data_IF_053221868641
#
_entry.id   IF_053221868641
#
_cell.length_a   1.000
_cell.length_b   1.000
_cell.length_c   1.000
_cell.angle_alpha   90.00
_cell.angle_beta   90.00
_cell.angle_gamma   90.00
#
_symmetry.space_group_name_H-M   'P 1'
#
loop_
_entity.id
_entity.type
_entity.pdbx_description
1 polymer ?
#
# COMPACT_ATOMS: atom_id res chain seq x y z
N UNK A 1 -23.14 -13.72 31.70
CA UNK A 1 -23.29 -14.76 30.79
C UNK A 1 -23.33 -14.10 29.45
N UNK A 2 -22.00 -14.68 28.69
CA UNK A 2 -22.44 -13.95 26.93
C UNK A 2 -23.33 -14.16 26.41
N UNK A 3 -23.83 -13.47 25.86
CA UNK A 3 -25.18 -13.27 24.76
C UNK A 3 -25.30 -14.74 23.88
N UNK A 4 -26.12 -15.77 23.68
CA UNK A 4 -25.68 -16.89 22.63
C UNK A 4 -25.31 -16.00 20.96
N UNK A 5 -24.49 -16.99 20.43
CA UNK A 5 -24.29 -16.60 19.18
C UNK A 5 -25.53 -16.28 18.70
N UNK A 6 -26.43 -17.39 18.47
CA UNK A 6 -27.44 -17.05 17.57
C UNK A 6 -28.45 -16.46 17.31
N UNK A 7 -28.39 -15.17 19.19
CA UNK A 7 -28.74 -14.20 19.11
C UNK A 7 -28.38 -13.00 18.77
N UNK A 8 -27.11 -12.67 18.79
CA UNK A 8 -26.02 -12.06 18.49
C UNK A 8 -26.29 -12.02 17.08
N UNK A 9 -26.29 -12.75 16.08
CA UNK A 9 -26.34 -13.07 14.50
C UNK A 9 -27.28 -12.18 14.06
N UNK A 10 -28.61 -11.72 14.79
CA UNK A 10 -29.30 -11.14 14.24
C UNK A 10 -29.11 -9.53 14.39
N UNK A 11 -28.55 -9.17 14.93
CA UNK A 11 -28.20 -7.81 14.91
C UNK A 11 -26.45 -7.33 15.43
N UNK A 12 -25.28 -8.12 15.07
CA UNK A 12 -24.22 -7.89 15.26
C UNK A 12 -23.84 -8.99 13.78
N UNK A 13 -22.26 -8.30 13.32
CA UNK A 13 -21.96 -8.68 11.70
C UNK A 13 -20.91 -9.61 12.56
N UNK A 14 -20.29 -10.50 11.29
CA UNK A 14 -19.22 -11.42 11.66
C UNK A 14 -17.97 -10.68 11.34
N UNK A 15 -16.97 -11.57 11.80
CA UNK A 15 -16.80 -11.26 12.84
C UNK A 15 -17.35 -11.52 14.54
N UNK A 16 -17.90 -12.20 15.15
CA UNK A 16 -18.27 -11.43 16.50
C UNK A 16 -17.18 -11.01 16.82
N UNK A 17 -17.02 -9.84 17.80
CA UNK A 17 -15.66 -9.65 18.36
C UNK A 17 -16.17 -9.33 19.91
N UNK A 18 -15.53 -9.70 20.65
CA UNK A 18 -15.22 -10.09 22.37
C UNK A 18 -13.83 -9.45 22.85
N UNK A 19 -13.71 -8.60 23.29
CA UNK A 19 -12.75 -7.73 23.77
C UNK A 19 -11.17 -7.87 22.44
N UNK A 20 -10.18 -9.25 22.78
CA UNK A 20 -9.54 -9.05 21.96
C UNK A 20 -9.32 -10.81 20.51
N UNK A 21 -11.20 -10.92 21.07
CA UNK A 21 -11.03 -12.26 20.56
C UNK A 21 -12.50 -11.81 18.79
N UNK A 22 -12.41 -12.28 17.99
CA UNK A 22 -12.82 -12.32 16.82
C UNK A 22 -13.18 -13.54 16.44
N UNK A 23 -14.47 -14.41 16.74
CA UNK A 23 -15.66 -15.20 16.09
C UNK A 23 -16.23 -15.39 14.98
N UNK A 24 -15.09 -16.20 14.37
CA UNK A 24 -15.73 -16.36 12.97
C UNK A 24 -17.34 -17.50 12.80
N UNK A 25 -17.92 -17.28 12.23
CA UNK A 25 -19.33 -18.05 12.58
C UNK A 25 -19.67 -18.58 10.84
N UNK A 26 -20.30 -19.90 10.81
CA UNK A 26 -21.14 -20.73 9.70
C UNK A 26 -22.55 -20.86 10.11
N UNK A 27 -23.11 -20.96 9.13
CA UNK A 27 -24.22 -22.32 10.01
C UNK A 27 -24.63 -23.06 8.34
N UNK A 28 -25.11 -24.31 8.26
CA UNK A 28 -25.12 -25.27 7.25
C UNK A 28 -25.04 -26.37 7.80
N UNK A 29 -25.08 -27.08 7.08
CA UNK A 29 -24.89 -28.79 7.25
C UNK A 29 -23.37 -29.26 7.21
N UNK A 30 -22.45 -28.51 6.34
CA UNK A 30 -21.26 -28.45 5.91
C UNK A 30 -20.34 -26.76 6.28
N UNK A 31 -19.55 -26.99 6.62
CA UNK A 31 -18.86 -25.62 7.07
C UNK A 31 -17.13 -25.51 5.82
N UNK A 32 -17.22 -24.50 5.41
CA UNK A 32 -16.15 -24.06 4.66
C UNK A 32 -15.10 -24.15 5.39
N UNK A 33 -14.04 -23.81 4.49
CA UNK A 33 -12.60 -23.87 4.67
C UNK A 33 -12.67 -22.15 5.36
N UNK A 34 -11.91 -21.54 6.06
CA UNK A 34 -11.19 -20.43 6.36
C UNK A 34 -9.99 -19.85 5.35
N UNK A 35 -10.09 -19.24 4.44
CA UNK A 35 -8.90 -18.70 4.16
C UNK A 35 -8.80 -17.02 4.47
N UNK A 36 -7.32 -16.51 4.82
CA UNK A 36 -7.65 -14.88 5.50
C UNK A 36 -5.87 -14.96 5.01
N UNK A 37 -5.76 -13.06 5.58
CA UNK A 37 -4.47 -12.83 5.66
C UNK A 37 -3.84 -13.32 6.63
N UNK A 38 -4.44 -13.81 7.88
CA UNK A 38 -3.61 -14.91 9.01
C UNK A 38 -3.03 -16.05 8.47
N UNK A 39 -3.33 -16.69 7.31
CA UNK A 39 -3.17 -17.61 6.94
C UNK A 39 -2.53 -17.76 5.90
N UNK A 40 -1.89 -16.23 5.35
CA UNK A 40 -0.90 -15.62 3.91
C UNK A 40 -1.99 -16.27 2.94
N UNK A 41 -3.01 -16.55 2.98
CA UNK A 41 -4.04 -16.96 1.60
C UNK A 41 -3.27 -18.28 0.93
N UNK A 42 -2.59 -18.95 1.81
CA UNK A 42 -2.48 -20.49 1.13
C UNK A 42 -3.42 -21.54 1.65
N UNK A 43 -3.94 -22.23 0.30
CA UNK A 43 -5.01 -23.29 0.54
C UNK A 43 -4.75 -24.45 1.87
N UNK A 44 -3.42 -24.44 1.75
CA UNK A 44 -2.73 -25.70 2.31
C UNK A 44 -2.64 -24.82 4.05
N UNK A 45 -2.41 -23.89 4.50
CA UNK A 45 -3.04 -23.29 5.67
C UNK A 45 -4.45 -22.68 5.83
N UNK A 46 -5.67 -23.06 5.29
CA UNK A 46 -6.44 -22.71 5.41
C UNK A 46 -7.23 -23.56 6.84
N UNK A 47 -7.70 -22.39 7.59
CA UNK A 47 -8.53 -23.12 8.57
C UNK A 47 -9.88 -23.70 8.53
N UNK A 48 -10.10 -24.74 9.45
CA UNK A 48 -11.21 -25.63 9.82
C UNK A 48 -12.00 -24.89 11.23
N UNK A 49 -13.24 -25.32 10.76
CA UNK A 49 -13.94 -24.49 11.99
C UNK A 49 -14.46 -25.51 12.56
N UNK A 50 -15.16 -25.52 13.64
CA UNK A 50 -15.58 -26.40 14.88
C UNK A 50 -17.19 -26.28 14.72
N UNK A 51 -17.61 -27.40 14.70
CA UNK A 51 -19.07 -27.76 15.29
C UNK A 51 -19.81 -27.62 15.90
N UNK A 52 -20.27 -26.26 17.00
CA UNK A 52 -20.52 -26.32 18.36
C UNK A 52 -21.75 -26.82 18.53
N UNK A 53 -22.79 -27.27 17.25
CA UNK A 53 -23.77 -27.36 17.86
C UNK A 53 -24.23 -28.00 16.57
N UNK A 54 -25.41 -28.94 16.14
CA UNK A 54 -25.74 -29.25 14.77
C UNK A 54 -25.76 -28.22 13.89
N UNK A 55 -25.34 -28.06 12.47
CA UNK A 55 -24.94 -26.90 11.48
C UNK A 55 -24.51 -25.44 12.35
N UNK A 56 -24.41 -25.44 13.30
CA UNK A 56 -23.16 -24.21 13.99
C UNK A 56 -22.01 -24.41 14.05
N UNK A 57 -20.81 -23.37 13.37
CA UNK A 57 -19.42 -23.72 12.84
C UNK A 57 -18.91 -22.56 13.49
N UNK A 58 -18.10 -22.64 13.75
CA UNK A 58 -17.69 -21.49 14.62
C UNK A 58 -15.09 -21.79 14.56
N UNK A 59 -14.50 -20.63 14.04
CA UNK A 59 -13.63 -20.75 14.70
C UNK A 59 -13.04 -19.23 15.67
N UNK A 60 -12.01 -19.38 16.31
CA UNK A 60 -12.17 -17.95 17.27
C UNK A 60 -10.47 -17.97 17.08
N UNK A 61 -10.47 -16.58 16.87
CA UNK A 61 -8.95 -15.74 16.91
C UNK A 61 -8.53 -15.09 17.79
N UNK A 62 -7.60 -14.72 18.41
CA UNK A 62 -7.20 -13.58 19.16
C UNK A 62 -5.91 -12.79 18.46
N UNK A 63 -6.57 -11.37 18.09
CA UNK A 63 -6.38 -10.37 17.39
C UNK A 63 -5.74 -9.36 18.45
N UNK A 64 -4.40 -8.72 17.99
CA UNK A 64 -4.20 -7.14 18.13
C UNK A 64 -5.47 -6.80 18.44
N UNK A 65 -5.62 -5.34 19.23
CA UNK A 65 -6.94 -4.56 19.15
C UNK A 65 -6.90 -3.46 17.69
N UNK A 66 -6.01 -3.37 17.42
CA UNK A 66 -5.84 -2.77 15.90
C UNK A 66 -5.62 -3.08 14.92
N UNK A 67 -6.01 -4.65 14.89
CA UNK A 67 -5.78 -5.44 13.45
C UNK A 67 -7.09 -4.71 12.63
N UNK A 68 -6.80 -5.13 10.94
CA UNK A 68 -7.67 -4.68 9.85
C UNK A 68 -7.27 -5.88 9.23
N UNK A 69 -8.39 -7.25 9.04
CA UNK A 69 -7.97 -8.33 9.07
C UNK A 69 -8.93 -8.34 7.05
N UNK A 70 -8.69 -8.95 6.04
CA UNK A 70 -9.65 -9.76 5.29
C UNK A 70 -9.75 -10.95 5.13
N UNK A 71 -10.62 -11.69 4.63
CA UNK A 71 -10.99 -13.06 4.51
C UNK A 71 -12.11 -13.33 3.36
N UNK A 72 -11.89 -14.96 3.63
CA UNK A 72 -13.06 -15.56 2.78
C UNK A 72 -13.37 -16.77 3.26
N UNK A 73 -14.76 -17.09 2.97
CA UNK A 73 -14.95 -18.79 3.13
C UNK A 73 -14.90 -19.57 1.79
N UNK A 74 -13.96 -20.77 1.61
CA UNK A 74 -13.79 -21.18 0.50
C UNK A 74 -14.27 -22.68 0.73
N UNK A 75 -14.86 -23.17 -0.48
CA UNK A 75 -15.33 -24.71 -1.08
C UNK A 75 -14.90 -25.25 -1.72
N UNK A 76 -13.71 -25.68 -1.93
CA UNK A 76 -13.13 -26.44 -3.09
C UNK A 76 -12.34 -25.12 -3.40
N UNK A 77 -12.37 -24.83 -4.72
CA UNK A 77 -12.06 -23.58 -5.09
C UNK A 77 -13.13 -22.46 -5.58
N UNK A 78 -13.82 -22.68 -4.53
CA UNK A 78 -15.13 -21.50 -5.00
C UNK A 78 -15.34 -20.32 -3.59
N UNK A 79 -15.31 -19.17 -3.96
CA UNK A 79 -15.68 -18.39 -2.57
C UNK A 79 -17.00 -18.55 -2.27
N UNK A 80 -17.17 -18.62 -1.20
CA UNK A 80 -18.42 -18.71 -0.31
C UNK A 80 -18.61 -17.23 -0.24
N UNK A 81 -20.01 -16.55 0.20
CA UNK A 81 -20.35 -15.79 0.52
C UNK A 81 -20.35 -15.66 1.99
N UNK A 82 -20.07 -14.72 3.05
CA UNK A 82 -20.47 -14.86 4.34
C UNK A 82 -21.71 -14.00 4.45
N UNK A 83 -23.11 -14.53 4.98
CA UNK A 83 -24.33 -13.94 4.83
C UNK A 83 -24.35 -12.86 6.25
N UNK A 84 -23.16 -13.10 6.77
CA UNK A 84 -23.25 -12.06 8.30
C UNK A 84 -22.49 -11.08 8.00
N UNK A 85 -21.60 -10.63 7.64
CA UNK A 85 -20.86 -9.91 6.60
C UNK A 85 -20.74 -9.40 5.37
N UNK A 86 -21.60 -7.97 5.47
CA UNK A 86 -22.17 -7.64 3.87
C UNK A 86 -20.48 -6.59 4.31
N UNK A 87 -19.60 -6.11 5.00
CA UNK A 87 -18.23 -5.58 4.43
C UNK A 87 -17.16 -6.17 3.54
N UNK A 88 -17.38 -5.66 2.11
CA UNK A 88 -16.73 -6.40 1.41
C UNK A 88 -15.07 -5.63 0.70
N UNK A 89 -14.22 -5.58 0.84
CA UNK A 89 -12.80 -5.12 -0.13
C UNK A 89 -12.63 -5.33 -1.54
N UNK A 90 -12.28 -4.70 -2.51
CA UNK A 90 -11.88 -5.25 -3.76
C UNK A 90 -10.45 -5.97 -3.46
N UNK A 91 -10.16 -7.48 -3.73
CA UNK A 91 -9.10 -7.68 -3.85
C UNK A 91 -7.89 -8.09 -5.18
N UNK A 92 -8.16 -6.76 -5.89
CA UNK A 92 -6.94 -6.82 -7.10
C UNK A 92 -7.36 -7.28 -8.08
N UNK A 93 -8.14 -8.53 -8.10
CA UNK A 93 -8.22 -10.03 -8.76
C UNK A 93 -9.60 -10.39 -9.36
N UNK A 94 -10.25 -9.11 -9.66
CA UNK A 94 -11.50 -8.90 -9.99
C UNK A 94 -12.39 -9.30 -9.62
N UNK A 95 -12.56 -9.49 -7.98
CA UNK A 95 -13.39 -10.10 -6.90
C UNK A 95 -13.58 -9.46 -5.71
N UNK A 96 -13.72 -10.26 -4.67
CA UNK A 96 -14.27 -8.95 -3.35
C UNK A 96 -13.71 -10.30 -2.06
N UNK A 97 -12.62 -9.43 -1.21
CA UNK A 97 -12.76 -10.09 0.24
C UNK A 97 -13.71 -9.72 1.08
N UNK A 98 -14.30 -10.40 2.03
CA UNK A 98 -14.70 -9.65 3.45
C UNK A 98 -13.89 -9.45 4.19
N UNK A 99 -14.28 -8.26 4.87
CA UNK A 99 -13.20 -7.52 5.74
C UNK A 99 -13.74 -7.64 7.73
N UNK A 100 -12.69 -7.55 8.38
CA UNK A 100 -13.45 -6.59 9.93
C UNK A 100 -12.40 -5.85 10.11
N UNK A 101 -12.47 -5.02 11.23
CA UNK A 101 -11.28 -4.75 12.15
C UNK A 101 -11.53 -4.49 13.35
N UNK A 102 -10.59 -4.86 14.35
CA UNK A 102 -10.66 -4.55 15.57
C UNK A 102 -11.32 -3.48 16.11
N UNK A 103 -11.40 -3.25 17.64
CA UNK A 103 -11.99 -1.79 17.90
C UNK A 103 -11.39 -0.59 18.14
N UNK A 104 -9.85 -1.29 17.92
CA UNK A 104 -9.03 0.00 18.44
C UNK A 104 -8.47 0.27 16.98
N UNK A 105 -9.03 0.00 16.18
CA UNK A 105 -8.61 -0.04 14.74
C UNK A 105 -9.47 1.09 13.66
N UNK A 106 -8.40 2.08 13.93
CA UNK A 106 -9.23 3.45 13.37
C UNK A 106 -8.57 3.78 11.72
N UNK A 107 -9.77 4.02 11.24
CA UNK A 107 -8.92 3.97 9.35
C UNK A 107 -8.80 5.43 9.39
N UNK A 108 -7.70 6.19 8.64
CA UNK A 108 -7.51 7.67 7.77
C UNK A 108 -8.69 8.59 7.46
N UNK A 109 -9.23 9.47 8.53
CA UNK A 109 -9.90 10.06 7.89
C UNK A 109 -9.09 10.99 6.80
N UNK A 110 -7.70 10.96 6.26
CA UNK A 110 -7.31 11.89 5.32
C UNK A 110 -7.67 11.61 4.17
N UNK A 111 -8.01 10.64 3.82
CA UNK A 111 -8.52 10.10 2.76
C UNK A 111 -10.29 10.23 2.03
N UNK A 112 -10.49 10.80 2.86
CA UNK A 112 -12.03 11.73 2.78
C UNK A 112 -11.84 13.14 2.24
N UNK A 113 -13.16 13.82 1.17
CA UNK A 113 -13.12 15.18 0.78
C UNK A 113 -13.48 16.24 1.83
N UNK A 114 -12.70 17.19 1.84
CA UNK A 114 -12.54 18.15 2.84
C UNK A 114 -13.16 19.39 2.48
N UNK A 115 -14.62 19.84 2.33
CA UNK A 115 -15.25 20.49 1.45
C UNK A 115 -14.64 22.20 1.84
N UNK A 116 -13.85 22.28 3.12
CA UNK A 116 -13.56 23.49 3.58
C UNK A 116 -12.07 23.85 3.44
N UNK A 117 -11.42 23.56 2.24
CA UNK A 117 -9.91 23.15 2.10
C UNK A 117 -9.46 23.50 0.58
N UNK A 118 -8.49 24.05 -0.19
CA UNK A 118 -8.32 23.92 -1.60
C UNK A 118 -7.78 22.65 -1.62
N UNK A 119 -8.53 22.14 -3.16
CA UNK A 119 -7.53 21.32 -3.83
C UNK A 119 -7.24 21.35 -4.48
N UNK A 120 -5.84 20.41 -5.34
CA UNK A 120 -5.78 19.97 -6.12
C UNK A 120 -5.94 19.87 -7.30
N UNK A 121 -5.14 19.93 -8.15
CA UNK A 121 -6.12 19.46 -9.89
C UNK A 121 -5.40 17.76 -10.29
N UNK A 122 -5.79 16.86 -10.89
CA UNK A 122 -6.18 15.88 -10.92
C UNK A 122 -6.36 15.99 -13.05
N UNK A 123 -5.20 15.50 -13.65
CA UNK A 123 -5.49 15.74 -15.43
C UNK A 123 -5.04 14.60 -15.74
N UNK A 124 -5.94 14.02 -16.65
CA UNK A 124 -5.51 12.46 -17.40
C UNK A 124 -4.54 12.94 -18.71
N UNK A 125 -3.32 11.72 -18.68
CA UNK A 125 -2.79 11.81 -19.68
C UNK A 125 -2.56 10.65 -20.66
N UNK A 126 -2.50 10.43 -21.69
CA UNK A 126 -2.26 8.91 -22.18
C UNK A 126 -0.91 9.34 -23.32
N UNK A 127 -0.09 8.26 -22.98
CA UNK A 127 1.08 8.63 -23.50
C UNK A 127 1.51 7.00 -24.22
N UNK A 128 2.67 7.52 -25.12
CA UNK A 128 2.91 6.22 -25.83
C UNK A 128 3.74 5.73 -24.94
N UNK A 129 4.15 3.96 -24.87
CA UNK A 129 5.09 3.08 -24.44
C UNK A 129 6.24 2.69 -25.28
N UNK A 130 6.67 3.16 -26.51
CA UNK A 130 7.79 2.80 -26.95
C UNK A 130 9.08 1.78 -26.42
N UNK A 131 9.22 2.12 -25.13
CA UNK A 131 10.68 1.49 -24.07
C UNK A 131 9.38 0.47 -23.61
N UNK A 132 8.37 0.25 -23.25
CA UNK A 132 8.04 -0.83 -22.38
C UNK A 132 7.27 -2.34 -22.92
N UNK A 133 7.88 -3.19 -22.37
CA UNK A 133 7.62 -4.71 -22.00
C UNK A 133 6.41 -5.02 -23.31
N UNK A 134 5.00 -4.23 -22.68
CA UNK A 134 3.55 -4.39 -23.24
C UNK A 134 2.92 -3.24 -23.17
N UNK A 135 2.20 -3.78 -23.98
CA UNK A 135 1.38 -2.11 -24.71
C UNK A 135 1.82 -0.81 -25.46
N UNK A 136 1.22 -0.37 -26.36
CA UNK A 136 1.59 0.73 -26.96
C UNK A 136 0.93 2.19 -26.50
N UNK A 137 0.59 2.32 -24.92
CA UNK A 137 -0.01 3.44 -24.31
C UNK A 137 -0.03 3.18 -23.11
N UNK A 138 0.33 4.60 -22.36
CA UNK A 138 0.08 4.10 -20.33
C UNK A 138 -0.66 5.64 -19.98
N UNK A 139 -1.73 5.52 -19.39
CA UNK A 139 -2.37 6.49 -18.42
C UNK A 139 -1.29 6.76 -17.33
N UNK A 140 -1.36 8.08 -17.68
CA UNK A 140 -0.64 9.05 -15.71
C UNK A 140 -1.63 9.68 -15.48
N UNK A 141 -1.89 10.22 -14.35
CA UNK A 141 -2.69 10.91 -13.62
C UNK A 141 -1.45 12.25 -13.02
N UNK A 142 -1.80 13.61 -14.01
CA UNK A 142 -0.80 14.63 -13.10
C UNK A 142 -1.57 15.17 -11.87
N UNK A 143 -1.29 15.51 -10.41
CA UNK A 143 -2.13 15.62 -9.58
C UNK A 143 -0.88 16.94 -9.38
N UNK A 144 -1.71 18.29 -9.34
CA UNK A 144 -0.90 19.46 -9.31
C UNK A 144 -1.45 20.20 -7.97
N UNK A 145 -0.72 20.26 -6.94
CA UNK A 145 -1.35 20.62 -5.52
C UNK A 145 -1.63 22.33 -5.85
N UNK A 146 -2.90 22.76 -4.59
CA UNK A 146 -3.48 24.20 -4.54
C UNK A 146 -2.60 25.34 -4.90
N UNK A 147 -1.39 25.34 -5.25
CA UNK A 147 -0.10 26.36 -5.15
C UNK A 147 0.19 26.46 -6.15
N UNK A 148 0.99 27.83 -6.05
CA UNK A 148 1.56 28.50 -7.44
C UNK A 148 3.30 27.94 -7.47
N UNK A 149 3.87 28.26 -5.88
CA UNK A 149 5.15 27.66 -6.10
C UNK A 149 5.90 26.80 -6.16
N UNK A 150 7.15 26.18 -7.03
CA UNK A 150 7.55 25.28 -7.51
C UNK A 150 7.21 24.50 -6.76
N UNK A 151 7.43 23.28 -6.35
CA UNK A 151 6.92 21.77 -5.83
C UNK A 151 7.81 20.66 -5.85
N UNK A 152 7.99 19.61 -5.54
CA UNK A 152 8.87 18.43 -5.76
C UNK A 152 7.89 17.60 -6.16
N UNK A 153 8.14 16.78 -7.13
CA UNK A 153 7.15 15.51 -7.68
C UNK A 153 7.46 14.44 -7.08
N UNK A 154 6.43 13.13 -6.55
CA UNK A 154 6.05 11.60 -6.03
C UNK A 154 5.88 11.32 -7.32
N UNK A 155 6.45 10.02 -7.84
CA UNK A 155 6.02 9.21 -8.88
C UNK A 155 4.95 8.36 -8.21
N UNK A 156 4.03 7.68 -8.78
CA UNK A 156 3.15 6.80 -7.66
C UNK A 156 3.18 5.50 -8.77
N UNK A 157 3.89 4.16 -8.43
CA UNK A 157 3.48 2.89 -8.91
C UNK A 157 2.49 2.83 -8.61
N UNK A 158 1.89 1.88 -9.52
CA UNK A 158 0.43 1.71 -9.56
C UNK A 158 -0.81 2.52 -9.26
N UNK A 159 -0.59 3.65 -10.15
CA UNK A 159 -1.23 4.89 -9.89
C UNK A 159 -2.70 5.00 -10.20
N UNK A 160 -3.09 3.97 -10.65
CA UNK A 160 -4.88 4.00 -10.62
C UNK A 160 -5.36 3.34 -9.57
N UNK A 161 -4.52 2.69 -8.58
CA UNK A 161 -5.07 2.19 -7.63
C UNK A 161 -4.79 3.03 -6.43
N UNK A 162 -3.82 3.72 -6.33
CA UNK A 162 -3.15 4.94 -5.50
C UNK A 162 -4.10 5.87 -5.52
N UNK A 163 -4.62 6.28 -7.30
CA UNK A 163 -5.62 7.35 -7.14
C UNK A 163 -6.89 7.27 -6.69
N UNK A 164 -7.78 5.89 -7.52
CA UNK A 164 -8.97 5.07 -6.89
C UNK A 164 -9.64 4.37 -5.71
N UNK A 165 -8.63 3.89 -5.28
CA UNK A 165 -8.25 3.16 -3.83
C UNK A 165 -7.68 3.69 -2.33
N UNK A 166 -6.79 4.28 -2.80
CA UNK A 166 -6.63 4.83 -2.18
C UNK A 166 -6.84 6.09 -1.75
N UNK A 167 -7.28 7.13 -2.59
CA UNK A 167 -7.48 8.45 -2.83
C UNK A 167 -6.36 9.68 -2.49
N UNK A 168 -5.08 8.93 -2.93
CA UNK A 168 -3.75 9.78 -2.53
C UNK A 168 -4.09 11.18 -2.98
N UNK A 169 -4.50 11.66 -3.59
CA UNK A 169 -4.83 12.99 -3.97
C UNK A 169 -5.12 13.25 -2.60
N UNK A 170 -6.46 13.41 -2.03
CA UNK A 170 -7.17 13.80 -0.89
C UNK A 170 -6.04 13.48 0.15
N UNK A 171 -5.41 12.65 0.50
CA UNK A 171 -4.35 12.62 1.50
C UNK A 171 -3.72 13.70 1.37
N UNK A 172 -2.93 14.09 0.65
CA UNK A 172 -2.44 14.85 0.21
C UNK A 172 -2.80 16.17 0.50
N UNK A 173 -3.96 16.46 -0.63
CA UNK A 173 -4.80 17.77 -0.13
C UNK A 173 -5.02 18.20 1.21
N UNK A 174 -5.31 17.16 1.99
CA UNK A 174 -5.52 17.27 3.93
C UNK A 174 -4.23 17.36 4.55
N UNK A 175 -3.39 16.98 4.38
CA UNK A 175 -1.80 16.65 4.77
C UNK A 175 -1.49 18.12 4.74
N UNK A 176 -1.57 18.91 3.12
CA UNK A 176 -1.24 20.07 2.67
C UNK A 176 -1.61 21.24 4.02
N UNK A 177 -3.23 21.08 3.61
CA UNK A 177 -4.03 22.27 4.74
C UNK A 177 -3.75 21.97 6.17
N UNK A 178 -3.60 20.78 6.56
CA UNK A 178 -3.02 20.22 8.72
C UNK A 178 -1.60 21.00 8.39
N UNK A 179 -0.54 21.41 7.48
CA UNK A 179 0.28 22.26 7.50
C UNK A 179 0.91 20.38 8.02
N UNK A 180 1.13 19.44 7.57
CA UNK A 180 2.02 18.49 8.04
C UNK A 180 2.96 17.96 7.14
N UNK A 181 2.91 18.42 6.08
CA UNK A 181 3.73 18.22 4.93
C UNK A 181 3.92 19.57 4.06
N UNK A 182 4.73 19.42 3.25
CA UNK A 182 5.13 20.69 2.31
C UNK A 182 4.25 20.22 1.17
N UNK A 183 3.85 21.30 0.09
CA UNK A 183 3.14 21.06 -1.24
C UNK A 183 3.85 20.14 -2.02
N UNK A 184 3.10 18.92 -2.36
CA UNK A 184 3.81 17.78 -3.20
C UNK A 184 3.23 18.18 -4.78
N UNK A 185 3.47 17.82 -5.68
CA UNK A 185 3.22 17.03 -7.10
C UNK A 185 3.12 15.98 -7.35
N UNK A 186 2.06 15.04 -7.51
CA UNK A 186 2.23 13.62 -7.73
C UNK A 186 2.08 13.27 -9.25
N UNK A 187 2.58 11.97 -10.11
CA UNK A 187 2.50 11.62 -11.34
C UNK A 187 2.10 10.24 -10.35
N UNK A 188 1.00 9.73 -11.09
CA UNK A 188 0.49 8.54 -11.03
C UNK A 188 0.33 7.63 -12.16
N UNK A 189 1.55 7.06 -12.40
CA UNK A 189 1.87 6.07 -12.97
C UNK A 189 1.19 4.43 -13.32
N UNK A 190 -0.11 4.55 -14.06
CA UNK A 190 -0.95 3.53 -14.17
C UNK A 190 -0.29 2.18 -14.92
N UNK A 191 -0.08 0.70 -14.14
CA UNK A 191 0.36 -0.27 -14.68
C UNK A 191 -0.23 -0.85 -16.02
N UNK A 192 0.02 -1.89 -16.80
CA UNK A 192 -0.17 -2.37 -17.98
C UNK A 192 -0.84 -3.48 -17.63
N UNK A 193 -1.57 -3.72 -17.15
CA UNK A 193 -2.48 -4.90 -16.23
C UNK A 193 -1.07 -5.99 -15.42
N UNK A 194 -1.93 -7.20 -15.12
CA UNK A 194 -1.23 -8.06 -14.07
C UNK A 194 -0.28 -8.88 -15.10
N UNK A 195 0.21 -9.03 -16.06
CA UNK A 195 1.36 -9.54 -16.88
C UNK A 195 2.31 -8.57 -17.51
N UNK A 196 2.38 -7.30 -17.83
CA UNK A 196 2.87 -6.25 -17.73
C UNK A 196 3.56 -5.35 -16.39
N UNK A 197 2.72 -5.52 -15.45
CA UNK A 197 2.84 -5.27 -14.01
C UNK A 197 4.61 -6.64 -13.58
N UNK A 198 4.48 -7.39 -14.00
CA UNK A 198 5.26 -8.54 -12.91
C UNK A 198 6.57 -7.85 -14.10
N UNK A 199 6.53 -8.31 -14.96
CA UNK A 199 7.45 -7.97 -15.93
C UNK A 199 8.26 -6.29 -15.29
N UNK A 200 7.41 -5.15 -15.73
CA UNK A 200 7.81 -4.09 -15.79
C UNK A 200 8.36 -3.58 -14.11
N UNK A 201 7.94 -4.32 -13.67
CA UNK A 201 8.08 -3.83 -11.82
C UNK A 201 9.32 -4.75 -11.56
N UNK A 202 9.71 -5.57 -11.71
CA UNK A 202 11.01 -6.51 -11.38
C UNK A 202 12.03 -6.08 -11.89
N UNK A 203 12.78 -4.66 -11.28
CA UNK A 203 13.81 -3.83 -11.29
C UNK A 203 13.75 -4.17 -12.85
N UNK A 204 13.26 -3.56 -13.82
CA UNK A 204 13.12 -3.78 -15.40
C UNK A 204 13.75 -2.33 -15.91
N UNK A 205 14.80 -1.39 -16.07
CA UNK A 205 15.72 -0.73 -16.55
C UNK A 205 14.76 -0.06 -17.52
N UNK A 206 13.92 -0.32 -18.46
CA UNK A 206 13.17 0.19 -19.33
C UNK A 206 11.98 1.18 -19.02
N UNK A 207 11.48 0.36 -17.58
CA UNK A 207 10.21 1.20 -16.81
C UNK A 207 11.21 2.66 -16.45
N UNK A 208 12.19 2.77 -16.21
CA UNK A 208 13.16 3.88 -15.46
C UNK A 208 13.49 4.56 -16.96
N UNK A 209 13.61 3.93 -18.30
CA UNK A 209 13.59 4.73 -19.05
C UNK A 209 11.97 5.27 -19.83
N UNK A 210 11.06 4.73 -19.63
CA UNK A 210 9.78 5.30 -20.05
C UNK A 210 9.89 6.05 -18.73
N UNK A 211 10.12 5.98 -17.47
CA UNK A 211 9.78 7.25 -16.81
C UNK A 211 10.18 8.62 -16.95
N UNK A 212 12.20 8.59 -17.74
CA UNK A 212 12.70 9.49 -17.47
C UNK A 212 12.57 10.19 -18.73
N UNK A 213 12.49 9.36 -19.96
CA UNK A 213 11.53 9.75 -21.41
C UNK A 213 10.29 10.56 -21.90
N UNK A 214 9.68 10.17 -20.99
CA UNK A 214 8.30 10.31 -21.30
C UNK A 214 6.94 11.01 -20.10
N UNK A 215 7.50 9.92 -18.81
CA UNK A 215 6.86 10.36 -17.75
C UNK A 215 7.09 11.76 -16.68
N UNK A 216 8.15 12.06 -17.14
CA UNK A 216 9.26 13.15 -16.46
C UNK A 216 9.26 14.31 -17.36
N UNK A 217 9.09 14.15 -18.95
CA UNK A 217 8.88 15.57 -19.58
C UNK A 217 7.53 15.97 -19.39
N UNK A 218 6.43 14.91 -19.47
CA UNK A 218 5.41 15.50 -19.11
C UNK A 218 4.63 16.10 -18.20
N UNK A 219 5.72 15.84 -16.88
CA UNK A 219 5.26 16.36 -15.48
C UNK A 219 5.92 17.67 -15.47
N UNK A 220 7.23 17.54 -15.99
CA UNK A 220 8.10 19.44 -16.49
C UNK A 220 7.47 20.34 -17.04
N UNK A 221 6.45 19.96 -18.22
CA UNK A 221 5.66 20.81 -19.03
C UNK A 221 4.06 20.90 -18.16
N UNK A 222 3.85 20.32 -17.34
CA UNK A 222 2.28 20.44 -16.60
C UNK A 222 2.23 20.83 -15.41
N UNK A 223 3.43 20.88 -14.70
CA UNK A 223 3.40 20.89 -12.89
C UNK A 223 4.79 22.18 -12.94
N UNK A 224 4.34 22.59 -11.92
CA UNK A 224 5.56 23.57 -11.57
C UNK A 224 6.48 23.59 -10.53
N UNK A 225 7.48 22.52 -10.78
CA UNK A 225 8.33 21.49 -10.56
C UNK A 225 10.08 21.99 -9.89
N UNK A 226 10.59 21.99 -8.87
CA UNK A 226 11.95 22.34 -8.30
C UNK A 226 12.60 21.80 -8.90
N UNK A 227 13.54 22.25 -9.50
CA UNK A 227 14.66 22.09 -10.42
C UNK A 227 15.67 21.22 -9.53
N UNK A 228 15.89 20.32 -10.17
CA UNK A 228 16.66 18.83 -9.40
C UNK A 228 17.86 19.36 -9.54
N UNK A 229 18.59 20.07 -10.64
CA UNK A 229 20.12 20.68 -10.60
C UNK A 229 20.28 21.70 -9.88
N UNK A 230 19.22 22.08 -9.15
CA UNK A 230 19.62 22.98 -7.61
C UNK A 230 19.42 22.17 -6.45
N UNK A 231 18.49 21.46 -6.75
CA UNK A 231 17.74 20.70 -5.50
C UNK A 231 18.47 18.83 -5.66
N UNK A 232 19.20 18.53 -5.56
CA UNK A 232 19.32 17.12 -6.30
C UNK A 232 18.87 16.15 -4.81
N UNK A 233 17.91 14.91 -5.84
CA UNK A 233 17.37 14.35 -5.02
C UNK A 233 15.53 15.02 -3.78
N UNK A 234 15.67 16.03 -4.20
CA UNK A 234 14.04 16.66 -4.17
C UNK A 234 12.60 15.41 -3.85
N UNK A 235 13.07 14.57 -5.33
CA UNK A 235 11.98 14.16 -5.35
C UNK A 235 11.58 12.90 -4.86
N UNK A 236 10.21 12.01 -4.94
CA UNK A 236 9.96 11.19 -4.08
C UNK A 236 9.70 10.55 -5.30
N UNK A 237 9.19 8.87 -5.10
CA UNK A 237 8.85 7.81 -5.32
C UNK A 237 8.47 6.70 -4.51
N UNK A 238 6.89 6.53 -4.98
CA UNK A 238 6.72 5.66 -3.85
C UNK A 238 5.63 4.30 -5.09
N UNK A 239 5.20 3.29 -3.81
CA UNK A 239 4.72 2.09 -4.53
C UNK A 239 4.63 0.84 -3.45
N UNK A 240 3.33 -0.07 -3.64
CA UNK A 240 3.22 -1.17 -2.78
C UNK A 240 3.30 -2.46 -3.29
N UNK A 241 3.98 -3.43 -2.69
CA UNK A 241 4.28 -4.84 -3.52
C UNK A 241 5.24 -4.79 -4.54
N UNK A 242 4.85 -4.95 -5.73
CA UNK A 242 5.33 -5.09 -6.94
C UNK A 242 6.03 -3.37 -7.04
N UNK A 243 5.39 -2.74 -6.60
CA UNK A 243 5.43 -0.71 -6.76
C UNK A 243 6.31 -0.63 -6.16
N UNK A 244 6.29 -1.22 -5.08
CA UNK A 244 7.05 -1.10 -3.49
C UNK A 244 8.59 -1.12 -4.20
N UNK A 245 9.11 -2.52 -4.23
CA UNK A 245 10.00 -3.18 -5.04
C UNK A 245 10.21 -1.86 -5.96
N UNK A 246 9.71 -1.62 -7.01
CA UNK A 246 9.87 -0.57 -8.37
C UNK A 246 10.40 0.73 -7.56
N UNK A 247 9.55 1.07 -6.22
CA UNK A 247 10.40 2.52 -5.95
C UNK A 247 11.63 1.87 -5.10
N UNK A 248 11.97 1.52 -4.66
CA UNK A 248 12.84 1.21 -3.86
C UNK A 248 14.23 1.16 -5.31
N UNK A 249 14.03 -0.11 -6.59
CA UNK A 249 14.69 0.23 -7.42
C UNK A 249 15.21 1.59 -8.31
N UNK A 250 13.72 2.21 -8.30
CA UNK A 250 14.06 3.67 -8.85
C UNK A 250 14.75 4.66 -8.15
N UNK A 251 14.56 4.74 -7.12
CA UNK A 251 15.57 5.22 -6.06
C UNK A 251 17.12 4.92 -6.13
N UNK A 252 17.35 4.03 -5.93
CA UNK A 252 18.52 3.17 -5.89
C UNK A 252 19.71 3.50 -7.63
N UNK A 253 18.42 3.68 -8.23
CA UNK A 253 19.21 3.45 -9.75
C UNK A 253 19.36 5.33 -10.11
N UNK A 254 18.15 6.32 -9.37
CA UNK A 254 18.37 7.76 -9.86
C UNK A 254 17.93 8.48 -8.11
N UNK A 255 19.43 8.17 -7.83
CA UNK A 255 19.05 8.77 -6.45
C UNK A 255 19.46 10.25 -6.59
N UNK A 256 19.97 11.04 -7.28
CA UNK A 256 19.81 12.61 -7.67
C UNK A 256 18.95 13.15 -8.01
N UNK A 257 17.48 12.35 -8.56
CA UNK A 257 16.56 12.73 -9.07
C UNK A 257 15.32 12.35 -8.26
N UNK A 258 15.33 10.89 -7.64
CA UNK A 258 14.73 10.63 -6.57
C UNK A 258 15.35 9.79 -5.39
N UNK A 259 15.73 10.98 -4.58
CA UNK A 259 16.28 11.01 -3.10
C UNK A 259 15.38 10.62 -1.90
N UNK A 260 14.08 10.47 -2.47
CA UNK A 260 12.94 9.78 -1.19
C UNK A 260 12.80 8.80 -2.03
N UNK A 261 11.71 7.95 -1.37
CA UNK A 261 11.71 6.03 -1.47
C UNK A 261 10.70 5.72 -0.02
N UNK A 262 9.24 5.55 -0.59
CA UNK A 262 8.17 4.96 -0.11
C UNK A 262 8.21 3.71 0.00
N UNK A 263 8.27 2.68 0.21
CA UNK A 263 7.60 1.40 -0.17
C UNK A 263 6.69 0.82 0.69
N UNK A 264 5.62 0.45 0.29
CA UNK A 264 4.82 -0.53 1.18
C UNK A 264 4.78 -2.00 0.87
N UNK A 265 4.95 -2.94 2.11
CA UNK A 265 4.90 -4.36 1.52
C UNK A 265 5.63 -5.00 0.45
N UNK A 266 6.50 -4.15 0.46
CA UNK A 266 7.97 -4.19 -1.07
C UNK A 266 7.76 -5.64 -1.17
N UNK A 267 7.91 -6.19 -2.72
CA UNK A 267 7.84 -7.46 -3.24
C UNK A 267 9.95 -7.82 -3.66
N UNK A 268 10.47 -7.79 -2.54
CA UNK A 268 12.14 -7.66 -2.36
C UNK A 268 12.33 -8.99 -2.71
N UNK A 269 11.91 -9.87 -2.51
CA UNK A 269 12.87 -11.41 -3.21
C UNK A 269 11.37 -11.86 -4.19
N UNK A 270 11.59 -12.38 -5.23
CA UNK A 270 10.47 -13.46 -6.31
C UNK A 270 10.96 -14.51 -5.69
N UNK A 271 9.73 -15.61 -4.91
CA UNK A 271 10.62 -16.65 -4.43
C UNK A 271 11.56 -16.58 -3.72
N UNK A 272 12.29 -17.44 -3.55
CA UNK A 272 13.36 -17.54 -2.85
C UNK A 272 14.44 -16.39 -3.33
N UNK A 273 14.48 -15.79 -4.14
CA UNK A 273 15.59 -14.91 -5.02
C UNK A 273 15.97 -13.34 -4.09
N UNK A 274 16.28 -13.15 -3.50
CA UNK A 274 16.89 -11.86 -3.75
C UNK A 274 16.58 -11.12 -4.95
N UNK A 275 15.94 -9.82 -4.81
CA UNK A 275 16.18 -9.12 -5.88
C UNK A 275 17.48 -8.56 -6.28
N UNK A 276 17.73 -7.45 -7.69
CA UNK A 276 19.00 -7.01 -7.42
C UNK A 276 19.05 -5.67 -6.47
N UNK A 277 17.78 -5.41 -5.98
CA UNK A 277 18.21 -3.95 -4.88
C UNK A 277 18.81 -4.39 -3.64
N UNK A 278 19.17 -5.57 -3.45
CA UNK A 278 19.83 -6.13 -2.05
C UNK A 278 21.78 -5.75 -2.29
N UNK A 279 21.80 -5.73 -3.84
CA UNK A 279 22.99 -5.54 -4.25
C UNK A 279 23.52 -4.39 -4.76
N UNK A 280 22.48 -3.06 -5.31
CA UNK A 280 22.28 -2.14 -5.09
C UNK A 280 22.62 -1.04 -3.70
N UNK A 281 22.05 -1.68 -2.81
CA UNK A 281 21.87 -1.42 -1.57
C UNK A 281 23.07 -1.48 -0.64
N UNK A 282 23.89 -2.13 -0.33
CA UNK A 282 24.90 -2.77 0.09
C UNK A 282 26.31 -1.84 0.37
N UNK A 283 26.48 -1.65 1.60
CA UNK A 283 26.99 -0.61 2.13
C UNK A 283 28.40 0.70 1.37
N UNK A 284 29.22 -0.79 0.28
CA UNK A 284 29.98 0.08 -0.81
C UNK A 284 29.27 1.12 -1.75
N UNK A 285 28.23 0.57 -1.72
CA UNK A 285 27.37 1.59 -2.92
C UNK A 285 26.19 2.62 -2.29
N UNK A 286 26.30 2.86 -1.42
CA UNK A 286 25.48 3.55 -0.37
C UNK A 286 25.10 4.90 -1.44
N UNK A 287 23.96 5.07 -1.09
CA UNK A 287 23.31 6.15 -2.39
C UNK A 287 22.55 7.06 -1.29
N UNK A 288 22.38 9.16 -2.06
CA UNK A 288 21.85 9.19 -0.71
C UNK A 288 20.26 9.77 -0.90
N UNK A 289 19.88 8.47 -0.35
CA UNK A 289 18.29 8.33 -0.55
C UNK A 289 17.70 8.39 1.67
N UNK A 290 16.45 9.08 1.39
CA UNK A 290 15.65 8.73 3.04
C UNK A 290 14.46 7.74 2.12
N UNK A 291 14.27 6.66 3.64
CA UNK A 291 13.44 5.77 3.02
C UNK A 291 12.70 5.40 3.62
N UNK A 292 11.42 5.51 3.55
CA UNK A 292 10.64 5.02 4.32
C UNK A 292 9.83 3.39 4.11
N UNK A 293 9.68 2.49 4.93
CA UNK A 293 9.33 0.78 4.73
C UNK A 293 8.24 0.91 5.74
N UNK A 294 7.19 -0.06 4.79
CA UNK A 294 6.51 -0.65 5.84
C UNK A 294 5.90 -1.54 5.60
N UNK A 295 5.19 -2.65 6.32
CA UNK A 295 4.64 -3.77 5.99
C UNK A 295 3.33 -4.56 6.96
N UNK A 296 2.49 -5.23 6.82
CA UNK A 296 1.50 -5.50 7.21
C UNK A 296 2.34 -7.05 8.19
N UNK A 297 2.11 -7.19 9.45
CA UNK A 297 1.95 -8.62 9.61
C UNK A 297 1.35 -9.65 9.54
N UNK A 298 0.43 -9.32 9.04
CA UNK A 298 -0.57 -10.53 8.60
C UNK A 298 -0.52 -10.22 7.09
N UNK A 299 0.89 -9.57 6.22
CA UNK A 299 1.37 -9.74 4.57
C UNK A 299 1.55 -11.43 5.01
N UNK A 300 1.35 -11.44 3.09
CA UNK A 300 2.10 -13.10 3.32
C UNK A 300 3.56 -13.33 3.73
N UNK A 301 3.90 -14.31 4.09
CA UNK A 301 5.22 -14.98 5.10
C UNK A 301 6.20 -14.63 4.16
N UNK A 302 6.21 -14.53 3.11
CA UNK A 302 7.44 -14.61 2.81
C UNK A 302 7.92 -13.21 2.23
N UNK A 303 6.79 -12.26 2.11
CA UNK A 303 6.77 -10.70 1.84
C UNK A 303 7.59 -9.98 3.03
N UNK A 304 6.76 -10.60 4.30
CA UNK A 304 7.28 -9.90 5.69
C UNK A 304 8.92 -10.49 5.99
N UNK A 305 9.06 -11.50 5.66
CA UNK A 305 10.51 -12.03 6.05
C UNK A 305 11.65 -11.22 4.98
N UNK A 306 11.01 -10.97 3.50
CA UNK A 306 11.90 -10.13 2.78
C UNK A 306 12.38 -8.55 3.44
N UNK A 307 10.91 -7.91 3.75
CA UNK A 307 10.51 -7.04 4.22
C UNK A 307 12.11 -6.89 5.01
N UNK A 308 11.91 -7.41 6.37
CA UNK A 308 12.74 -7.46 7.63
C UNK A 308 14.02 -7.71 7.05
N UNK A 309 14.63 -9.00 5.94
CA UNK A 309 15.85 -8.63 5.85
C UNK A 309 16.63 -7.38 4.56
N UNK A 310 15.45 -6.76 3.92
CA UNK A 310 15.91 -5.64 2.78
C UNK A 310 16.18 -4.62 4.16
N UNK A 311 15.38 -4.08 5.12
CA UNK A 311 15.46 -3.38 6.63
C UNK A 311 16.53 -3.56 7.10
N UNK A 312 17.19 -5.08 7.36
CA UNK A 312 19.48 -5.66 7.86
C UNK A 312 19.78 -4.58 7.04
N UNK A 313 19.21 -4.84 5.71
CA UNK A 313 20.63 -4.45 4.83
C UNK A 313 20.66 -3.32 4.50
N UNK A 314 19.81 -2.68 4.68
CA UNK A 314 19.66 -0.52 4.73
C UNK A 314 20.28 -0.04 6.28
N UNK A 315 20.03 -0.75 7.31
CA UNK A 315 20.46 -0.28 8.56
C UNK A 315 21.71 -0.34 8.11
N UNK A 316 22.26 -1.74 8.24
CA UNK A 316 23.56 -2.30 8.18
C UNK A 316 24.68 -1.48 7.04
N UNK A 317 23.78 -0.64 6.23
CA UNK A 317 24.63 0.49 5.37
C UNK A 317 24.53 1.40 5.45
N UNK A 318 23.58 1.64 6.86
CA UNK A 318 23.81 3.01 7.31
C UNK A 318 22.82 4.12 6.78
N UNK A 319 21.72 3.60 5.90
CA UNK A 319 20.47 4.84 5.08
C UNK A 319 19.77 5.34 6.27
N UNK A 320 19.31 6.02 6.25
CA UNK A 320 18.50 7.26 6.76
C UNK A 320 17.06 6.23 6.83
N UNK A 321 16.38 5.13 7.65
CA UNK A 321 15.60 4.58 6.96
C UNK A 321 14.30 4.53 8.46
N UNK A 322 12.94 5.13 8.36
CA UNK A 322 12.26 4.77 9.16
C UNK A 322 11.68 3.11 8.46
N UNK A 323 11.16 2.33 9.42
CA UNK A 323 10.70 0.94 9.24
C UNK A 323 9.26 0.81 10.33
N UNK A 324 8.58 0.56 9.69
CA UNK A 324 7.12 0.20 10.48
C UNK A 324 6.39 -1.34 9.79
N UNK A 325 5.84 -1.64 11.07
CA UNK A 325 4.83 -2.96 10.95
C UNK A 325 4.05 -2.54 11.63
N UNK A 326 2.82 -2.97 11.21
CA UNK A 326 0.82 -2.84 11.98
C UNK A 326 0.41 -4.12 11.58
N UNK A 327 -0.75 -4.30 12.26
CA UNK A 327 -1.60 -5.31 12.25
C UNK A 327 -2.43 -5.23 11.16
N UNK A 328 -2.06 -5.38 9.80
CA UNK A 328 -2.74 -6.07 8.59
C UNK A 328 -2.46 -6.52 7.28
N UNK A 329 -2.91 -7.32 6.37
CA UNK A 329 -2.65 -7.77 5.55
C UNK A 329 -1.86 -7.39 4.29
N UNK A 330 -2.01 -7.67 2.82
CA UNK A 330 -1.44 -7.22 1.72
C UNK A 330 -2.58 -6.82 0.46
N UNK A 331 -2.88 -5.42 1.26
CA UNK A 331 -4.17 -5.06 0.43
C UNK A 331 -4.26 -3.49 0.53
N UNK A 332 -4.77 -3.17 -0.28
CA UNK A 332 -5.05 -1.54 -0.39
C UNK A 332 -5.48 -0.39 1.26
N UNK A 333 -6.50 -0.91 1.60
CA UNK A 333 -7.20 -0.45 3.02
C UNK A 333 -6.00 -0.51 4.10
N UNK A 334 -5.56 -1.15 4.40
CA UNK A 334 -3.84 -1.01 4.83
C UNK A 334 -3.25 -0.01 4.18
N UNK A 335 -2.60 0.03 2.98
CA UNK A 335 -2.03 0.83 2.33
C UNK A 335 -2.04 2.28 2.36
N UNK A 336 -3.70 2.23 2.46
CA UNK A 336 -4.00 3.89 2.09
C UNK A 336 -4.09 4.68 4.19
N UNK A 337 -4.35 3.50 4.44
CA UNK A 337 -4.46 4.16 6.37
C UNK A 337 -3.23 4.20 7.31
N UNK A 338 -1.96 3.54 6.50
CA UNK A 338 -0.61 3.73 6.64
C UNK A 338 0.39 4.92 5.81
N UNK A 339 -0.28 5.40 4.64
CA UNK A 339 0.94 5.84 4.10
C UNK A 339 1.06 6.78 4.07
N UNK A 340 0.33 7.98 5.01
CA UNK A 340 0.40 9.07 5.31
C UNK A 340 1.26 9.47 6.47
N UNK A 341 1.82 8.34 6.99
CA UNK A 341 3.22 8.63 8.05
C UNK A 341 4.22 8.42 7.09
N UNK A 342 4.69 7.72 5.99
CA UNK A 342 5.37 7.96 5.07
C UNK A 342 5.66 8.74 4.77
N UNK A 343 5.02 9.51 4.22
CA UNK A 343 4.99 11.21 3.60
C UNK A 343 5.15 12.55 4.63
N UNK A 344 4.60 11.87 5.87
CA UNK A 344 4.78 13.13 6.51
C UNK A 344 6.52 12.59 7.27
N UNK A 345 7.00 11.44 7.12
CA UNK A 345 8.33 11.12 7.45
C UNK A 345 9.36 12.04 6.62
N UNK A 346 8.83 11.71 4.96
CA UNK A 346 9.65 12.10 3.71
C UNK A 346 10.20 13.43 3.61
N UNK A 347 8.40 14.49 4.05
CA UNK A 347 7.98 15.81 3.61
C UNK A 347 7.17 16.28 4.36
N UNK A 348 7.33 15.79 5.90
CA UNK A 348 6.61 16.88 6.96
C UNK A 348 7.77 18.24 6.65
N UNK A 349 7.22 19.54 7.46
CA UNK A 349 7.35 20.71 7.61
C UNK A 349 8.27 20.52 8.97
N UNK A 350 9.23 21.10 8.71
CA UNK A 350 10.17 21.21 10.30
C UNK A 350 8.62 22.18 11.23
N UNK A 351 8.88 22.22 12.04
CA UNK A 351 7.69 22.70 13.45
C UNK A 351 8.56 23.96 13.28
N UNK A 352 7.30 25.37 13.07
CA UNK A 352 7.53 26.51 13.17
C UNK A 352 8.51 26.95 14.30
N UNK A 353 9.91 27.21 14.28
CA UNK A 353 10.50 27.57 15.59
C UNK A 353 9.97 28.36 15.85
N UNK A 354 9.17 28.22 17.63
CA UNK A 354 8.66 29.40 18.33
C UNK A 354 9.28 29.94 18.74
N UNK A 355 9.60 31.07 18.31
CA UNK A 355 10.10 32.33 18.65
C UNK A 355 9.50 33.25 19.39
N UNK A 356 9.92 32.50 20.92
CA UNK A 356 10.05 33.32 22.63
C UNK A 356 10.10 34.75 22.23
#
# INVERSE_FOLDING_TARGET
>A
MAEPIKKRLKHEQTPLIDGDVATFVWRGEKAPDLVSDFTGWEEGKAVKLTEKKRGLWTYQLHLPPDAYIEYNFVQGLENQEDPYNPRQSPNGSGGYNHYFHMPDYLPTTLAEKRNKIPHGIVTRFVIPTEFMAFGSRRTVHLYHPPVERPVPLVVIWDGQDYLHRVHLNLIVDNLIADQQIQPLALAFVHNGGAAARSIEYACNDSTLIFLINKVFPLAREHLNLIDIKTAPGAYGVAGASMGGLMALYTGARLPHVFGKVLSQSGAFCLGSMDTVVFDLLKKYHRRPLKIWMDVGLYDLPSLLACNRRIQNTLVTAGYPLVYREYHAGHNYPAWRDEIWHGLVSLYGQAAPAVTG
#
